data_IF_592738004137
#
_entry.id   IF_592738004137
#
_cell.length_a   1.000
_cell.length_b   1.000
_cell.length_c   1.000
_cell.angle_alpha   90.00
_cell.angle_beta   90.00
_cell.angle_gamma   90.00
#
_symmetry.space_group_name_H-M   'P 1'
#
loop_
_entity.id
_entity.type
_entity.pdbx_description
1 polymer ?
#
# COMPACT_ATOMS: atom_id res chain seq x y z
N UNK A 1 -10.04 10.55 -5.71
CA UNK A 1 -10.71 9.17 -5.30
C UNK A 1 -10.61 8.97 -3.89
N UNK A 2 -11.13 8.15 -3.20
CA UNK A 2 -11.66 8.46 -2.01
C UNK A 2 -11.73 6.94 -1.02
N UNK A 3 -11.41 6.17 -0.33
CA UNK A 3 -11.62 5.12 0.18
C UNK A 3 -11.44 5.23 1.79
N UNK A 4 -11.89 4.12 2.94
CA UNK A 4 -12.37 4.19 4.17
C UNK A 4 -11.13 2.86 4.63
N UNK A 5 -10.75 3.14 5.70
CA UNK A 5 -10.17 1.99 6.26
C UNK A 5 -11.53 1.52 7.53
N UNK A 6 -10.98 0.27 7.79
CA UNK A 6 -11.90 -0.92 8.81
C UNK A 6 -12.25 0.32 10.05
N UNK A 7 -11.05 0.71 10.40
CA UNK A 7 -11.03 1.55 11.78
C UNK A 7 -11.31 3.30 11.28
N UNK A 8 -11.97 3.27 10.36
CA UNK A 8 -13.08 4.26 10.05
C UNK A 8 -12.06 5.82 10.06
N UNK A 9 -11.02 5.48 9.13
CA UNK A 9 -9.83 6.65 8.82
C UNK A 9 -9.97 6.76 7.47
N UNK A 10 -10.58 8.17 6.46
CA UNK A 10 -11.29 8.69 5.63
C UNK A 10 -9.26 8.64 4.80
N UNK A 11 -9.35 8.05 3.66
CA UNK A 11 -8.26 7.72 2.52
C UNK A 11 -8.58 8.35 1.54
N UNK A 12 -7.96 9.41 1.01
CA UNK A 12 -7.95 10.43 -0.41
C UNK A 12 -6.48 10.19 -1.15
N UNK A 13 -7.01 10.34 -2.90
CA UNK A 13 -5.72 10.19 -3.48
C UNK A 13 -6.17 11.48 -4.20
N UNK A 14 -5.17 12.75 -4.77
CA UNK A 14 -5.43 13.28 -5.53
C UNK A 14 -4.23 13.24 -6.73
N UNK A 15 -4.75 12.92 -7.75
CA UNK A 15 -3.51 12.60 -9.19
C UNK A 15 -3.96 13.13 -10.64
N UNK A 16 -3.41 13.21 -11.35
CA UNK A 16 -3.43 13.52 -12.76
C UNK A 16 -4.59 12.52 -13.54
N UNK A 17 -4.48 10.96 -13.54
CA UNK A 17 -5.26 10.30 -13.69
C UNK A 17 -6.14 9.25 -13.41
N UNK A 18 -7.40 8.84 -12.63
CA UNK A 18 -8.02 8.12 -12.06
C UNK A 18 -7.62 6.48 -11.85
N UNK A 19 -6.78 6.23 -13.10
CA UNK A 19 -6.06 5.20 -12.96
C UNK A 19 -4.84 4.85 -11.78
N UNK A 20 -4.41 6.06 -11.90
CA UNK A 20 -2.92 5.89 -10.96
C UNK A 20 -3.77 6.43 -9.62
N UNK A 21 -4.95 7.14 -9.53
CA UNK A 21 -5.29 7.29 -8.24
C UNK A 21 -5.88 6.24 -7.71
N UNK A 22 -6.25 5.22 -8.37
CA UNK A 22 -6.98 4.03 -7.68
C UNK A 22 -5.74 3.11 -7.27
N UNK A 23 -4.61 2.87 -8.18
CA UNK A 23 -3.42 2.34 -7.59
C UNK A 23 -3.10 2.43 -6.74
N UNK A 24 -2.87 3.63 -6.31
CA UNK A 24 -2.33 3.96 -4.73
C UNK A 24 -3.14 4.32 -4.02
N UNK A 25 -4.61 4.19 -4.32
CA UNK A 25 -5.13 4.30 -3.37
C UNK A 25 -5.52 2.33 -2.69
N UNK A 26 -5.36 1.68 -3.66
CA UNK A 26 -5.88 0.07 -3.25
C UNK A 26 -4.69 -0.28 -2.83
N UNK A 27 -3.44 -0.11 -2.57
CA UNK A 27 -1.94 -0.26 -1.59
C UNK A 27 -2.11 0.76 -0.76
N UNK A 28 -2.89 1.88 -0.59
CA UNK A 28 -2.32 2.85 0.51
C UNK A 28 -4.08 1.95 1.78
N UNK A 29 -4.72 1.90 1.58
CA UNK A 29 -5.57 1.00 1.96
C UNK A 29 -5.45 -0.21 2.45
N UNK A 30 -4.50 -0.68 2.18
CA UNK A 30 -4.40 -2.10 2.29
C UNK A 30 -2.39 -2.31 3.35
N UNK A 31 -2.04 -1.36 3.45
CA UNK A 31 -0.82 -0.79 3.57
C UNK A 31 -1.49 -0.08 5.15
N UNK A 32 -2.02 0.59 5.22
CA UNK A 32 -2.60 1.05 6.33
C UNK A 32 -3.59 0.18 7.27
N UNK A 33 -4.38 -1.04 6.76
CA UNK A 33 -4.92 -1.96 7.56
C UNK A 33 -3.73 -2.35 8.05
N UNK A 34 -2.81 -3.26 7.53
CA UNK A 34 -1.65 -3.88 7.64
C UNK A 34 -0.75 -2.85 9.07
N UNK A 35 -0.49 -1.92 8.69
CA UNK A 35 0.08 -1.00 9.82
C UNK A 35 -0.65 -0.89 11.17
N UNK A 36 -2.04 -0.35 10.63
CA UNK A 36 -2.99 -0.17 12.09
C UNK A 36 -2.84 -1.98 12.79
N UNK A 37 -3.35 -2.61 12.12
CA UNK A 37 -3.24 -4.32 12.57
C UNK A 37 -1.83 -4.73 13.62
N UNK A 38 -0.54 -4.03 13.00
CA UNK A 38 0.86 -4.34 13.49
C UNK A 38 0.95 -3.75 14.40
N UNK A 39 0.89 -2.21 14.17
CA UNK A 39 0.64 -1.10 15.68
C UNK A 39 0.10 -0.89 16.88
N UNK A 40 -1.01 -1.68 16.90
CA UNK A 40 -2.06 -1.90 17.92
C UNK A 40 -1.81 -0.89 18.48
N UNK A 41 -2.19 0.62 17.50
CA UNK A 41 -2.00 1.74 18.28
C UNK A 41 -3.13 2.51 17.34
N UNK A 42 -4.33 3.10 17.68
CA UNK A 42 -5.05 4.08 17.12
C UNK A 42 -4.46 5.06 16.43
N UNK A 43 -4.19 5.59 15.55
CA UNK A 43 -4.01 6.82 14.69
C UNK A 43 -5.31 7.68 15.37
N UNK A 44 -4.95 9.14 15.52
CA UNK A 44 -6.36 9.84 15.80
C UNK A 44 -6.16 10.95 14.68
N UNK A 45 -6.43 10.26 13.90
CA UNK A 45 -6.18 10.52 12.15
C UNK A 45 -8.04 10.34 11.83
N UNK A 46 -8.91 11.57 11.16
CA UNK A 46 -10.06 11.05 10.89
C UNK A 46 -9.51 10.80 9.13
N UNK A 47 -8.79 11.68 8.62
CA UNK A 47 -8.53 11.29 6.93
C UNK A 47 -6.98 11.35 7.15
N UNK A 48 -6.51 10.81 6.27
CA UNK A 48 -5.27 10.94 5.23
C UNK A 48 -5.07 11.48 3.80
N UNK A 49 -4.75 13.20 3.48
CA UNK A 49 -4.88 12.76 1.49
C UNK A 49 -3.26 12.13 1.23
N UNK A 50 -3.27 11.51 -0.37
CA UNK A 50 -2.20 11.12 -0.79
C UNK A 50 -2.36 12.55 -2.08
N UNK A 51 -1.26 13.30 -2.46
CA UNK A 51 -1.06 14.25 -3.55
C UNK A 51 -0.19 13.90 -4.20
N UNK A 52 -0.38 13.12 -5.21
CA UNK A 52 1.17 12.92 -6.36
C UNK A 52 1.40 14.36 -7.14
N UNK A 53 2.55 14.85 -7.07
CA UNK A 53 3.18 15.62 -6.94
C UNK A 53 3.87 15.92 -8.66
N UNK A 54 3.71 16.58 -9.76
CA UNK A 54 4.68 16.18 -10.91
C UNK A 54 5.76 16.60 -10.45
N UNK A 55 7.13 16.12 -11.06
CA UNK A 55 8.57 16.56 -10.81
C UNK A 55 8.71 16.39 -9.27
N UNK A 56 8.37 15.73 -8.56
CA UNK A 56 8.96 15.61 -7.39
C UNK A 56 9.86 14.16 -7.75
N UNK A 57 10.45 14.03 -6.51
CA UNK A 57 11.66 12.93 -6.58
C UNK A 57 11.44 12.05 -4.71
N UNK A 58 11.05 10.37 -4.48
CA UNK A 58 10.69 10.41 -3.40
C UNK A 58 9.54 10.27 -2.45
N UNK A 59 8.84 10.33 -1.86
CA UNK A 59 7.89 10.89 0.01
C UNK A 59 8.44 11.81 0.66
N UNK A 60 6.75 12.28 0.90
CA UNK A 60 7.12 13.10 2.40
C UNK A 60 5.90 12.95 3.21
N UNK A 61 5.86 12.54 4.85
CA UNK A 61 5.19 12.00 5.41
C UNK A 61 4.50 13.10 5.90
N UNK A 62 3.44 14.64 5.88
CA UNK A 62 3.02 15.12 6.58
C UNK A 62 1.84 14.90 7.50
N UNK A 63 1.25 15.05 8.31
CA UNK A 63 0.69 14.07 8.99
C UNK A 63 -0.47 14.63 8.55
N UNK A 64 -1.38 13.42 7.63
CA UNK A 64 -2.65 13.32 7.36
C UNK A 64 -2.54 13.98 5.98
N UNK A 65 -1.24 14.10 5.45
CA UNK A 65 -1.50 14.94 4.17
C UNK A 65 0.16 13.71 3.36
N UNK A 66 0.33 12.86 2.67
CA UNK A 66 1.41 12.17 2.19
C UNK A 66 1.48 12.59 1.23
N UNK A 67 2.50 13.08 0.54
CA UNK A 67 2.93 13.40 -0.87
C UNK A 67 3.77 12.48 -1.31
N UNK A 68 3.19 12.22 -2.59
CA UNK A 68 4.12 11.16 -3.22
C UNK A 68 5.00 11.60 -4.66
N UNK A 69 5.88 11.12 -5.49
CA UNK A 69 6.05 11.42 -6.58
C UNK A 69 5.28 10.88 -7.32
N UNK A 70 4.55 11.32 -9.01
CA UNK A 70 3.74 10.76 -9.45
C UNK A 70 4.48 10.32 -10.48
N UNK A 71 5.63 10.26 -10.86
CA UNK A 71 6.18 9.17 -11.95
C UNK A 71 6.25 7.79 -11.10
N UNK A 72 6.66 7.85 -9.84
CA UNK A 72 6.73 6.37 -9.07
C UNK A 72 5.12 5.91 -9.65
N UNK A 73 4.34 6.73 -8.94
CA UNK A 73 2.54 5.97 -9.38
C UNK A 73 2.46 5.65 -10.55
N UNK A 74 2.77 6.27 -11.44
CA UNK A 74 2.74 6.29 -12.66
C UNK A 74 3.08 5.17 -13.35
N UNK A 75 4.21 4.97 -13.43
CA UNK A 75 5.39 4.27 -14.11
C UNK A 75 6.60 3.26 -13.84
N UNK A 76 6.38 3.75 -11.85
CA UNK A 76 7.16 2.89 -10.86
C UNK A 76 6.70 1.58 -10.79
N UNK A 77 7.89 0.49 -10.78
CA UNK A 77 7.18 -0.97 -10.06
C UNK A 77 6.10 -0.43 -8.68
N UNK A 78 5.78 -1.52 -8.88
CA UNK A 78 4.17 -2.01 -7.80
C UNK A 78 5.29 -1.86 -6.58
N UNK A 79 6.18 -2.67 -6.35
CA UNK A 79 7.32 -3.37 -5.21
C UNK A 79 7.08 -1.98 -4.56
N UNK A 80 8.00 -1.51 -6.05
CA UNK A 80 9.19 0.41 -5.09
C UNK A 80 7.61 1.51 -4.92
N UNK A 81 6.71 1.39 -5.25
CA UNK A 81 5.36 1.99 -5.27
C UNK A 81 5.01 1.66 -3.63
N UNK A 82 4.67 0.43 -3.66
CA UNK A 82 4.14 -0.04 -2.05
C UNK A 82 4.96 -0.16 -0.87
N UNK A 83 6.04 0.13 -1.31
CA UNK A 83 7.39 0.01 -0.42
C UNK A 83 7.48 1.70 -0.11
N UNK A 84 7.22 2.89 -0.65
CA UNK A 84 7.41 4.03 -0.62
C UNK A 84 5.76 4.83 0.09
N UNK A 85 4.78 4.60 -0.14
CA UNK A 85 3.49 4.32 0.21
C UNK A 85 3.26 3.79 1.81
N UNK A 86 4.26 2.40 1.92
CA UNK A 86 4.23 1.82 3.74
C UNK A 86 5.26 2.84 4.35
N UNK A 87 6.28 3.27 3.76
CA UNK A 87 7.15 3.81 4.34
C UNK A 87 6.85 5.39 5.02
N UNK A 88 5.99 5.79 3.89
CA UNK A 88 5.37 7.13 4.79
C UNK A 88 3.99 7.27 5.54
N UNK A 89 3.75 6.58 5.10
CA UNK A 89 2.25 6.06 6.49
C UNK A 89 2.96 5.35 7.58
N UNK A 90 4.02 4.37 7.44
CA UNK A 90 4.59 4.24 8.87
C UNK A 90 4.89 5.29 10.13
N UNK A 91 5.29 6.25 8.99
CA UNK A 91 5.96 7.60 9.52
C UNK A 91 4.77 8.23 10.57
N UNK A 92 3.31 7.66 10.47
CA UNK A 92 2.40 8.22 11.17
C UNK A 92 1.95 7.92 12.95
N UNK A 93 2.75 6.97 12.69
CA UNK A 93 2.82 5.99 13.65
C UNK A 93 4.41 6.06 14.68
N UNK A 94 5.49 6.65 13.84
CA UNK A 94 6.79 5.93 14.34
C UNK A 94 7.34 7.43 14.39
N UNK A 95 6.93 8.21 13.86
CA UNK A 95 7.53 10.39 14.27
C UNK A 95 6.80 10.96 15.10
N UNK A 96 5.54 10.47 15.80
CA UNK A 96 4.40 11.18 16.23
C UNK A 96 4.36 10.71 17.88
N UNK A 97 3.97 9.08 17.68
CA UNK A 97 3.54 8.78 19.04
C UNK A 97 4.68 7.53 19.56
N UNK A 98 5.40 7.18 18.97
CA UNK A 98 6.34 6.21 19.30
C UNK A 98 7.43 5.94 19.30
N UNK A 99 8.52 7.12 19.81
CA UNK A 99 10.20 7.22 19.70
C UNK A 99 10.51 5.70 20.42
N UNK A 100 11.17 4.70 19.61
CA UNK A 100 11.84 3.86 19.92
C UNK A 100 12.81 3.76 20.13
N UNK A 101 13.15 3.35 21.91
CA UNK A 101 14.65 4.09 22.27
C UNK A 101 15.69 3.93 21.64
N UNK A 102 15.65 3.62 20.73
CA UNK A 102 17.29 3.99 19.54
C UNK A 102 16.31 3.43 18.22
N UNK A 103 17.02 4.51 17.43
CA UNK A 103 17.14 4.33 16.01
C UNK A 103 17.21 3.01 15.31
N UNK A 104 17.99 2.04 16.39
CA UNK A 104 18.70 0.50 15.54
C UNK A 104 17.50 -0.14 15.64
N UNK A 105 16.24 -0.14 16.29
CA UNK A 105 14.89 -0.46 16.30
C UNK A 105 14.17 -0.79 15.15
N UNK A 106 14.20 0.90 14.59
CA UNK A 106 13.84 1.33 13.47
C UNK A 106 13.39 0.87 12.33
N UNK A 107 15.11 0.24 11.74
CA UNK A 107 15.20 -0.25 10.49
C UNK A 107 14.73 -1.18 10.57
N UNK A 108 14.84 -2.26 11.60
CA UNK A 108 14.46 -3.45 11.74
C UNK A 108 12.86 -3.84 11.98
N UNK A 109 11.99 -3.02 12.62
CA UNK A 109 10.40 -2.99 12.49
C UNK A 109 10.36 -2.57 10.53
N UNK A 110 10.87 -1.71 10.81
CA UNK A 110 10.30 -1.34 8.94
C UNK A 110 10.32 -1.99 8.20
N UNK A 111 11.87 -2.89 7.97
CA UNK A 111 12.19 -4.09 7.18
C UNK A 111 11.61 -5.40 7.67
N UNK A 112 10.97 -5.46 8.44
CA UNK A 112 9.88 -6.78 8.73
C UNK A 112 8.62 -6.47 7.86
N UNK A 113 8.15 -5.14 7.96
CA UNK A 113 7.07 -4.74 7.46
C UNK A 113 6.74 -4.68 6.41
N UNK A 114 8.12 -4.17 5.88
CA UNK A 114 8.23 -4.37 3.71
C UNK A 114 8.02 -5.49 3.81
N UNK A 115 8.69 -6.25 4.13
CA UNK A 115 8.77 -7.73 3.88
C UNK A 115 7.89 -8.73 3.46
N UNK A 116 6.76 -8.67 4.80
CA UNK A 116 5.19 -8.92 5.19
C UNK A 116 4.39 -8.29 4.01
N UNK A 117 4.79 -7.32 3.21
CA UNK A 117 3.24 -6.82 2.65
C UNK A 117 3.72 -7.24 1.31
N UNK A 118 5.21 -7.37 0.97
CA UNK A 118 5.96 -8.08 -0.01
C UNK A 118 5.13 -9.50 -0.64
N UNK A 119 5.74 -10.30 0.88
CA UNK A 119 5.39 -11.13 0.39
C UNK A 119 3.21 -11.53 0.49
N UNK A 120 2.57 -10.69 0.82
CA UNK A 120 1.34 -10.86 0.69
C UNK A 120 0.78 -10.24 -1.06
N UNK A 121 1.57 -9.47 -1.86
CA UNK A 121 1.41 -9.23 -3.05
C UNK A 121 2.22 -10.14 -4.01
N UNK A 122 2.89 -10.87 -3.54
CA UNK A 122 3.67 -11.99 -4.21
C UNK A 122 2.67 -13.39 -3.79
N UNK A 123 1.80 -13.58 -3.11
CA UNK A 123 1.13 -14.99 -3.12
C UNK A 123 -0.14 -14.93 -3.69
N UNK A 124 -0.87 -13.34 -3.21
CA UNK A 124 -2.07 -12.65 -3.98
C UNK A 124 -2.27 -13.07 -5.81
N UNK A 125 -0.52 -12.96 -6.64
CA UNK A 125 -0.63 -13.39 -7.82
C UNK A 125 -1.21 -14.73 -7.91
N UNK A 126 -0.30 -15.38 -7.26
CA UNK A 126 -0.07 -16.56 -7.42
C UNK A 126 -1.14 -17.27 -7.47
N UNK A 127 -2.27 -17.07 -6.51
CA UNK A 127 -3.44 -17.61 -6.57
C UNK A 127 -4.59 -17.39 -7.23
N UNK A 128 -4.79 -15.85 -8.08
CA UNK A 128 -5.32 -15.84 -8.87
C UNK A 128 -4.98 -16.50 -10.05
N UNK A 129 -3.65 -16.41 -10.40
CA UNK A 129 -3.28 -16.93 -11.84
C UNK A 129 -3.31 -18.78 -11.80
N UNK A 130 -2.96 -19.38 -10.79
CA UNK A 130 -3.71 -20.66 -10.41
C UNK A 130 -4.91 -20.95 -10.50
N UNK A 131 -5.89 -20.34 -10.37
CA UNK A 131 -7.72 -20.00 -10.56
C UNK A 131 -8.09 -20.16 -11.72
N UNK A 132 -6.83 -19.00 -12.39
CA UNK A 132 -7.65 -19.06 -13.84
C UNK A 132 -6.80 -20.41 -14.98
N UNK A 133 -5.79 -20.14 -14.14
CA UNK A 133 -5.13 -21.13 -15.14
C UNK A 133 -5.93 -23.05 -15.11
N UNK A 134 -6.66 -23.08 -13.51
CA UNK A 134 -7.44 -24.37 -13.27
C UNK A 134 -9.14 -24.05 -14.14
N UNK A 135 -8.84 -23.05 -14.25
CA UNK A 135 -10.44 -23.06 -14.67
C UNK A 135 -10.55 -23.23 -16.25
N UNK A 136 -9.37 -22.43 -16.35
CA UNK A 136 -9.09 -22.41 -18.51
C UNK A 136 -8.94 -24.31 -18.62
N UNK A 137 -8.36 -25.27 -17.98
CA UNK A 137 -7.79 -26.10 -18.13
C UNK A 137 -8.83 -27.26 -18.02
N UNK A 138 -9.68 -26.76 -16.87
CA UNK A 138 -11.37 -27.47 -17.11
C UNK A 138 -12.23 -27.13 -18.03
N UNK A 139 -12.04 -26.25 -19.15
CA UNK A 139 -12.84 -25.89 -19.93
C UNK A 139 -11.91 -26.11 -20.90
N UNK A 140 -10.88 -26.63 -20.96
CA UNK A 140 -10.52 -27.10 -22.28
C UNK A 140 -10.89 -28.86 -22.54
N UNK A 141 -10.46 -29.36 -21.29
CA UNK A 141 -10.84 -30.82 -21.15
C UNK A 141 -12.77 -31.41 -21.36
N UNK A 142 -13.39 -30.22 -21.75
CA UNK A 142 -14.75 -30.27 -22.11
C UNK A 142 -14.82 -30.40 -23.71
N UNK A 143 -13.79 -30.28 -24.51
CA UNK A 143 -13.90 -29.61 -25.72
C UNK A 143 -13.58 -31.11 -26.72
N UNK A 144 -12.48 -32.26 -25.90
CA UNK A 144 -11.81 -33.58 -27.00
C UNK A 144 -12.80 -34.30 -26.32
N UNK A 145 -13.82 -34.67 -25.64
CA UNK A 145 -15.20 -35.73 -25.32
C UNK A 145 -15.91 -35.08 -26.22
N UNK A 146 -15.81 -35.26 -27.38
CA UNK A 146 -17.26 -35.56 -28.18
C UNK A 146 -16.82 -36.48 -29.82
#
# INVERSE_FOLDING_TARGET
LVGQTSFGVTVRVHASTLAVSRRVLDIALAAFELLANIMEITLPLNKIDFVLVPKYDGGMENWGLVMLSENLASTGDDAHLTYVVAHELAHHWIGDKATVNSWRWICLQVSIFIFRIFLKFSNGRNTEGRSEQARNDQASGKREGM
#
